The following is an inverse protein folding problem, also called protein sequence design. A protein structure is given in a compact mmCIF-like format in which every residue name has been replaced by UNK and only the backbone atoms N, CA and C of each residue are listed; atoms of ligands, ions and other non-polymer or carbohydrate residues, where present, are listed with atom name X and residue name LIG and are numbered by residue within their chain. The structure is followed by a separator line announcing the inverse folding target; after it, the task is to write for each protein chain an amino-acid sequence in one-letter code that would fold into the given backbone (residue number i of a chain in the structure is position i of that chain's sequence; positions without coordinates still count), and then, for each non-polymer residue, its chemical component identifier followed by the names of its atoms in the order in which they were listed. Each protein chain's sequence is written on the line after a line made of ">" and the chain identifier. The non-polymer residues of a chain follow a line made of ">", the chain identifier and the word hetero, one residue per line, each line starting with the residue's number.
data_IF_242710865129
#
_entry.id   IF_242710865129
#
_cell.length_a   1.000
_cell.length_b   1.000
_cell.length_c   1.000
_cell.angle_alpha   90.00
_cell.angle_beta   90.00
_cell.angle_gamma   90.00
#
_symmetry.space_group_name_H-M   'P 1'
#
loop_
_entity.id
_entity.type
_entity.pdbx_description
1 polymer ?
#
# COMPACT_ATOMS: atom_id res chain seq x y z
N UNK A 1 35.46 12.16 -2.25
CA UNK A 1 34.97 11.11 -3.01
C UNK A 1 34.01 9.71 -2.58
N UNK A 2 33.06 9.56 -2.48
CA UNK A 2 32.28 8.50 -2.00
C UNK A 2 31.97 8.03 -3.31
N UNK A 3 32.29 6.45 -3.52
CA UNK A 3 31.70 5.55 -4.73
C UNK A 3 30.25 5.44 -4.89
N UNK A 4 29.19 5.40 -5.85
CA UNK A 4 27.72 5.22 -5.44
C UNK A 4 27.58 3.72 -5.27
N UNK A 5 27.30 3.46 -4.48
CA UNK A 5 27.12 1.62 -3.90
C UNK A 5 26.13 1.20 -5.42
N UNK A 6 26.27 -0.42 -5.06
CA UNK A 6 25.82 -1.34 -6.26
C UNK A 6 24.05 -0.79 -7.14
N UNK A 7 24.16 -0.66 -7.94
CA UNK A 7 22.34 -0.46 -8.82
C UNK A 7 22.02 -1.93 -8.61
N UNK A 8 20.98 -2.13 -7.78
CA UNK A 8 20.33 -3.43 -7.79
C UNK A 8 19.69 -3.79 -9.33
N UNK A 9 20.36 -4.87 -9.80
CA UNK A 9 20.40 -5.66 -11.14
C UNK A 9 18.94 -6.12 -11.13
N UNK A 10 17.63 -5.82 -12.44
CA UNK A 10 16.71 -6.11 -12.51
C UNK A 10 16.78 -7.38 -13.34
N UNK A 11 17.33 -8.66 -12.50
CA UNK A 11 16.97 -9.95 -12.80
C UNK A 11 16.46 -11.00 -11.83
N UNK A 12 15.64 -9.82 -10.52
CA UNK A 12 14.89 -10.77 -9.81
C UNK A 12 13.32 -10.27 -9.47
N UNK A 13 13.09 -9.71 -10.85
CA UNK A 13 11.52 -9.81 -10.48
C UNK A 13 10.55 -11.32 -10.98
N UNK A 14 9.73 -11.91 -9.56
CA UNK A 14 8.84 -13.12 -9.80
C UNK A 14 8.10 -12.25 -11.54
N UNK A 15 7.67 -13.44 -11.42
CA UNK A 15 6.20 -13.92 -12.68
C UNK A 15 5.03 -12.54 -11.97
N UNK A 16 4.61 -12.48 -10.46
CA UNK A 16 3.72 -11.99 -9.99
C UNK A 16 3.98 -10.61 -9.77
N UNK A 17 5.22 -10.15 -9.50
CA UNK A 17 5.73 -8.72 -9.50
C UNK A 17 5.45 -8.20 -11.34
N UNK A 18 5.80 -8.74 -12.17
CA UNK A 18 5.99 -8.22 -13.67
C UNK A 18 4.58 -8.62 -13.70
N UNK A 19 3.84 -9.43 -13.44
CA UNK A 19 2.11 -9.44 -13.95
C UNK A 19 1.53 -7.99 -12.96
N UNK A 20 1.77 -7.82 -12.00
CA UNK A 20 1.33 -6.56 -11.11
C UNK A 20 1.40 -5.55 -11.53
N UNK A 21 2.71 -4.71 -11.92
CA UNK A 21 3.57 -4.03 -12.92
C UNK A 21 3.10 -3.73 -14.09
N UNK A 22 2.49 -4.72 -15.16
CA UNK A 22 2.21 -4.43 -16.57
C UNK A 22 0.80 -4.01 -15.98
N UNK A 23 -0.66 -4.73 -15.07
CA UNK A 23 -1.54 -4.41 -14.31
C UNK A 23 -1.50 -2.94 -14.29
N UNK A 24 -0.52 -2.49 -13.80
CA UNK A 24 -1.24 -1.19 -13.63
C UNK A 24 -0.67 -0.01 -14.05
N UNK A 25 0.41 -0.07 -15.09
CA UNK A 25 1.03 0.54 -15.94
C UNK A 25 -0.21 1.09 -17.12
N UNK A 26 -0.99 -0.20 -17.78
CA UNK A 26 -1.99 0.25 -18.67
C UNK A 26 -3.27 1.04 -17.99
N UNK A 27 -3.27 1.44 -16.49
CA UNK A 27 -4.51 1.97 -16.15
C UNK A 27 -4.72 3.33 -16.62
N UNK A 28 -6.11 3.84 -16.92
CA UNK A 28 -6.33 4.77 -17.29
C UNK A 28 -5.83 5.98 -16.40
N UNK A 29 -5.62 7.63 -17.10
CA UNK A 29 -5.86 8.28 -16.11
C UNK A 29 -7.01 8.36 -14.83
N UNK A 30 -7.85 8.33 -15.04
CA UNK A 30 -9.09 8.26 -13.97
C UNK A 30 -8.92 7.54 -13.15
N UNK A 31 -7.87 6.69 -13.02
CA UNK A 31 -7.60 5.58 -11.96
C UNK A 31 -8.14 5.49 -10.59
N UNK A 32 -7.90 6.52 -10.09
CA UNK A 32 -7.83 7.14 -8.47
C UNK A 32 -9.66 6.99 -9.09
N UNK A 33 -10.42 8.02 -9.52
CA UNK A 33 -11.90 8.43 -9.82
C UNK A 33 -12.60 6.49 -9.73
N UNK A 34 -12.14 5.85 -10.48
CA UNK A 34 -12.98 4.24 -10.97
C UNK A 34 -12.47 3.41 -10.30
N UNK A 35 -11.09 3.67 -9.39
CA UNK A 35 -11.03 2.57 -8.03
C UNK A 35 -12.31 3.36 -6.55
N UNK A 36 -12.29 4.69 -6.48
CA UNK A 36 -13.20 4.92 -5.81
C UNK A 36 -14.50 4.47 -5.59
N UNK A 37 -15.10 4.41 -7.51
CA UNK A 37 -16.24 4.05 -7.92
C UNK A 37 -16.50 2.68 -7.61
N UNK A 38 -15.53 2.00 -8.01
CA UNK A 38 -15.71 0.29 -8.61
C UNK A 38 -15.41 -0.15 -6.88
N UNK A 39 -14.95 0.48 -5.46
CA UNK A 39 -14.99 0.08 -4.18
C UNK A 39 -16.39 0.40 -3.59
N UNK A 40 -17.19 1.33 -4.41
CA UNK A 40 -18.40 1.92 -3.49
C UNK A 40 -17.84 3.14 -2.87
N UNK A 41 -17.01 3.73 -3.08
CA UNK A 41 -16.47 4.71 -2.38
C UNK A 41 -15.67 4.25 -0.84
N UNK A 42 -15.55 3.22 -0.97
CA UNK A 42 -14.90 2.26 0.67
C UNK A 42 -13.29 2.54 0.07
N UNK A 43 -12.49 2.69 -0.43
CA UNK A 43 -11.24 2.60 -0.48
C UNK A 43 -10.58 4.45 -0.05
N UNK A 44 -11.24 5.34 -0.67
CA UNK A 44 -11.41 6.48 0.03
C UNK A 44 -11.49 6.84 2.25
N UNK A 45 -12.40 6.22 2.22
CA UNK A 45 -12.62 6.16 3.59
C UNK A 45 -11.52 5.21 3.89
N UNK A 46 -11.35 4.05 3.72
CA UNK A 46 -10.07 3.31 4.40
C UNK A 46 -8.94 3.87 4.37
N UNK A 47 -8.16 4.49 3.35
CA UNK A 47 -7.22 5.14 3.69
C UNK A 47 -6.93 6.65 4.28
N UNK A 48 -8.37 7.18 4.95
CA UNK A 48 -8.55 7.99 5.67
C UNK A 48 -8.66 7.01 7.26
N UNK A 49 -8.65 6.15 6.82
CA UNK A 49 -9.18 5.13 8.53
C UNK A 49 -7.70 5.12 9.02
N UNK A 50 -6.66 4.52 7.60
CA UNK A 50 -5.39 3.95 7.51
C UNK A 50 -4.77 5.32 8.15
N UNK A 51 -4.41 6.76 7.49
CA UNK A 51 -3.64 7.42 8.37
C UNK A 51 -4.39 8.47 10.00
N UNK A 52 -5.83 8.31 9.87
CA UNK A 52 -6.18 8.41 11.38
C UNK A 52 -5.26 6.81 12.13
N UNK A 53 -4.50 6.04 12.48
CA UNK A 53 -3.76 5.36 12.36
C UNK A 53 -2.89 5.34 12.82
N UNK A 54 -1.75 6.28 12.13
CA UNK A 54 -0.77 6.47 11.95
C UNK A 54 -0.70 8.19 13.01
N UNK A 55 -1.97 9.04 12.94
CA UNK A 55 -2.31 10.03 13.83
C UNK A 55 -0.96 10.95 13.65
N UNK A 56 -0.61 11.68 12.17
CA UNK A 56 0.11 12.39 11.42
C UNK A 56 0.45 13.97 12.74
N UNK A 57 1.68 14.12 12.73
CA UNK A 57 1.90 15.35 13.45
C UNK A 57 2.52 16.38 12.75
N UNK A 58 2.87 17.82 12.71
CA UNK A 58 3.38 18.39 12.32
C UNK A 58 5.31 18.52 12.25
N UNK A 59 5.59 18.45 11.31
CA UNK A 59 7.12 18.41 11.62
C UNK A 59 7.67 17.29 11.41
N UNK A 60 6.46 15.92 11.68
CA UNK A 60 7.20 14.87 11.15
C UNK A 60 7.38 14.42 10.03
N UNK A 61 8.37 13.30 9.46
CA UNK A 61 8.97 12.67 8.20
C UNK A 61 8.33 11.73 7.96
N UNK A 62 7.24 11.44 7.51
CA UNK A 62 6.54 10.15 6.60
C UNK A 62 7.27 9.68 5.94
N UNK A 63 7.38 8.08 6.00
CA UNK A 63 7.08 7.37 5.01
C UNK A 63 5.67 6.56 4.04
N UNK A 64 5.54 6.74 3.00
CA UNK A 64 4.42 6.13 2.01
C UNK A 64 5.12 5.28 1.16
N UNK A 65 4.78 4.07 1.39
CA UNK A 65 5.53 2.81 0.78
C UNK A 65 4.34 2.07 -0.51
N UNK A 66 4.53 2.03 -1.59
CA UNK A 66 3.72 1.79 -2.53
C UNK A 66 2.81 3.18 -2.56
N UNK A 67 3.59 4.04 -2.90
CA UNK A 67 2.64 5.16 -3.05
C UNK A 67 1.89 5.30 -3.98
N UNK A 68 1.67 5.04 -4.99
CA UNK A 68 0.73 4.56 -6.12
C UNK A 68 0.92 6.14 -6.62
N UNK A 69 -0.17 6.90 -6.40
CA UNK A 69 -0.56 7.80 -7.42
C UNK A 69 -0.66 9.38 -5.86
N UNK A 70 -0.16 8.61 -5.14
CA UNK A 70 0.07 9.68 -3.88
C UNK A 70 -1.18 9.92 -3.36
N UNK A 71 -1.87 9.20 -3.02
CA UNK A 71 -3.35 9.60 -2.22
C UNK A 71 -3.63 9.39 -0.71
N UNK A 72 -2.25 8.98 -0.23
CA UNK A 72 -2.00 8.50 1.39
C UNK A 72 -1.71 9.48 1.41
N UNK A 73 0.03 10.01 0.45
CA UNK A 73 0.76 10.75 1.05
C UNK A 73 0.05 12.23 0.86
N UNK A 74 -1.40 12.24 0.15
CA UNK A 74 -2.22 13.75 -0.10
C UNK A 74 -3.09 13.40 1.62
N UNK A 75 -3.55 12.54 1.78
CA UNK A 75 -4.04 12.51 3.27
C UNK A 75 -3.18 12.75 4.31
N UNK A 76 -2.30 12.57 4.06
CA UNK A 76 -1.05 13.05 5.47
C UNK A 76 -1.10 14.62 5.06
N UNK A 77 -0.52 14.97 4.13
CA UNK A 77 -0.12 16.49 4.23
C UNK A 77 -1.56 17.45 4.28
N UNK A 78 -3.14 16.87 3.92
CA UNK A 78 -4.06 17.18 4.55
C UNK A 78 -3.58 18.00 5.94
N UNK A 79 -3.81 16.61 7.21
CA UNK A 79 -3.97 16.35 8.46
C UNK A 79 -2.88 16.63 9.65
N UNK A 80 -1.62 17.25 8.68
CA UNK A 80 -0.28 17.37 9.77
C UNK A 80 0.25 18.50 8.37
N UNK A 81 1.40 19.24 9.13
CA UNK A 81 2.48 20.05 8.37
C UNK A 81 3.22 19.19 8.99
N UNK A 82 3.55 18.27 7.88
CA UNK A 82 4.34 17.28 7.45
C UNK A 82 5.14 17.16 6.23
N UNK A 83 6.12 16.06 6.33
CA UNK A 83 6.86 15.97 5.29
C UNK A 83 6.71 14.67 4.55
N UNK A 84 6.59 14.55 3.46
CA UNK A 84 6.27 13.06 3.04
C UNK A 84 7.50 12.76 2.34
N UNK A 85 8.00 11.57 2.24
CA UNK A 85 8.53 10.49 1.02
C UNK A 85 7.73 9.89 0.70
N UNK A 86 7.50 9.76 -0.82
CA UNK A 86 6.32 8.46 -1.27
C UNK A 86 7.59 7.83 -1.99
N UNK A 87 7.34 6.38 -2.49
CA UNK A 87 8.33 5.18 -2.65
C UNK A 87 7.26 4.18 -3.29
N UNK A 88 7.70 4.16 -5.13
CA UNK A 88 6.93 3.23 -5.61
C UNK A 88 7.48 2.44 -6.37
N UNK A 89 7.31 1.67 -7.48
CA UNK A 89 8.15 0.55 -8.56
C UNK A 89 7.63 1.16 -9.55
N UNK A 90 6.42 1.91 -9.44
CA UNK A 90 5.73 2.19 -11.14
C UNK A 90 5.96 3.43 -11.14
N UNK A 91 6.51 3.95 -12.26
CA UNK A 91 7.24 5.12 -12.71
C UNK A 91 5.76 6.12 -13.23
N UNK A 92 4.82 5.54 -13.98
CA UNK A 92 3.52 6.07 -14.20
C UNK A 92 2.85 6.03 -13.28
N UNK A 93 2.16 5.41 -11.89
CA UNK A 93 1.85 5.86 -10.96
C UNK A 93 2.62 6.94 -10.17
N UNK A 94 4.00 6.74 -10.53
CA UNK A 94 4.94 8.24 -9.92
C UNK A 94 4.50 9.30 -10.40
N UNK A 95 4.38 9.24 -12.09
CA UNK A 95 3.84 10.55 -12.63
C UNK A 95 2.89 11.05 -12.53
N UNK A 96 1.99 10.18 -11.98
CA UNK A 96 0.33 10.66 -11.88
C UNK A 96 0.40 11.51 -10.37
N UNK A 97 1.49 10.59 -9.37
CA UNK A 97 1.72 11.70 -7.87
C UNK A 97 2.28 12.93 -7.75
N UNK A 98 3.35 13.00 -8.71
CA UNK A 98 4.22 14.50 -9.52
C UNK A 98 3.00 15.14 -9.79
N UNK A 99 2.41 14.56 -10.83
CA UNK A 99 1.28 15.77 -11.33
C UNK A 99 0.30 15.80 -9.85
N UNK A 100 -0.22 15.33 -8.89
CA UNK A 100 -0.71 15.72 -7.97
C UNK A 100 -0.41 16.72 -6.94
N UNK A 101 0.94 16.22 -7.28
CA UNK A 101 1.78 17.39 -5.77
C UNK A 101 2.94 18.40 -7.03
N UNK A 102 2.26 19.10 -7.78
CA UNK A 102 2.67 19.71 -8.75
C UNK A 102 2.38 21.55 -7.89
N UNK A 103 3.28 22.21 -7.85
CA UNK A 103 3.82 23.39 -7.11
C UNK A 103 4.13 23.00 -5.74
N UNK A 104 3.96 21.78 -5.31
CA UNK A 104 4.39 21.90 -3.73
C UNK A 104 6.26 21.88 -3.52
N UNK A 105 6.44 22.41 -2.57
CA UNK A 105 7.78 22.49 -2.60
C UNK A 105 8.42 20.92 -2.12
N UNK A 106 9.67 20.41 -2.76
CA UNK A 106 10.16 19.49 -2.51
C UNK A 106 10.60 19.08 -1.12
N UNK A 107 10.94 19.42 -0.33
CA UNK A 107 11.03 19.35 1.10
C UNK A 107 9.86 18.99 1.74
N UNK A 108 8.23 19.22 1.16
CA UNK A 108 7.14 18.94 1.47
C UNK A 108 6.86 17.76 1.53
N UNK A 109 7.08 17.42 -0.28
CA UNK A 109 6.71 15.97 -1.01
C UNK A 109 8.00 15.54 -1.80
N UNK A 110 8.75 14.36 -1.42
CA UNK A 110 9.65 14.20 -2.49
C UNK A 110 9.00 12.70 -2.63
N UNK A 111 9.24 12.51 -4.45
CA UNK A 111 8.81 11.08 -5.13
C UNK A 111 9.94 10.19 -5.68
N UNK A 112 10.16 8.99 -4.97
CA UNK A 112 11.33 8.13 -5.28
C UNK A 112 10.78 7.10 -6.16
N UNK A 113 11.68 6.20 -7.49
CA UNK A 113 11.54 5.02 -7.19
C UNK A 113 12.48 3.70 -6.91
N UNK A 114 11.79 2.90 -6.31
CA UNK A 114 12.18 1.99 -5.31
C UNK A 114 11.60 1.14 -5.23
N UNK A 115 11.80 -0.26 -4.46
CA UNK A 115 11.17 -1.67 -3.92
C UNK A 115 10.82 -1.14 -2.75
N UNK A 116 9.89 -1.88 -2.13
CA UNK A 116 10.24 -2.14 -0.65
C UNK A 116 10.57 -3.22 0.01
N UNK A 117 11.41 -3.78 -0.49
CA UNK A 117 11.96 -5.12 -0.39
C UNK A 117 13.42 -4.39 0.29
N UNK A 118 14.30 -2.98 -0.69
CA UNK A 118 14.99 -3.33 -0.17
C UNK A 118 14.85 -1.39 -0.35
N UNK A 119 14.67 -0.83 0.80
CA UNK A 119 14.78 0.80 0.80
C UNK A 119 16.24 1.34 0.86
N UNK A 120 15.99 2.67 0.04
CA UNK A 120 17.02 3.42 0.55
C UNK A 120 17.56 4.40 1.31
N UNK A 121 17.12 3.83 2.55
CA UNK A 121 16.73 4.78 3.70
C UNK A 121 18.00 4.31 4.87
N UNK A 122 18.75 4.81 5.29
CA UNK A 122 19.21 4.41 7.08
C UNK A 122 17.93 4.17 8.06
N UNK A 123 18.70 2.90 9.05
CA UNK A 123 17.39 3.03 9.76
C UNK A 123 17.23 4.25 10.50
N UNK A 124 15.51 4.38 11.15
CA UNK A 124 15.34 4.91 12.13
C UNK A 124 15.13 6.44 11.50
N UNK A 125 15.08 5.99 9.99
CA UNK A 125 15.36 7.55 9.48
C UNK A 125 13.60 8.53 9.43
N UNK A 126 12.69 7.61 9.94
CA UNK A 126 11.16 8.01 9.65
C UNK A 126 10.49 8.35 11.21
N UNK A 127 9.66 9.28 11.26
CA UNK A 127 8.81 9.19 12.32
C UNK A 127 7.37 8.24 12.20
N UNK A 128 6.99 7.85 10.89
CA UNK A 128 6.07 6.92 10.53
C UNK A 128 6.01 6.52 9.50
N UNK A 129 5.49 5.36 8.85
CA UNK A 129 5.00 4.73 7.67
C UNK A 129 3.91 4.29 7.30
N UNK A 130 3.68 4.60 5.97
CA UNK A 130 2.19 3.83 5.62
C UNK A 130 2.74 3.03 4.59
N UNK A 131 1.81 1.98 4.18
CA UNK A 131 1.51 1.11 2.91
C UNK A 131 0.50 1.26 2.80
N UNK A 132 0.23 0.80 1.24
CA UNK A 132 -1.21 0.10 1.20
C UNK A 132 -0.97 -0.78 -0.42
N UNK A 133 -1.78 -1.83 0.09
CA UNK A 133 -1.88 -3.03 -0.99
C UNK A 133 -0.47 -3.80 -1.43
N UNK A 134 0.36 -3.43 -0.77
CA UNK A 134 1.78 -3.85 -1.10
C UNK A 134 2.34 -5.36 -1.02
N UNK A 135 1.45 -6.13 0.35
CA UNK A 135 2.21 -7.21 0.95
C UNK A 135 1.60 -8.83 -0.20
N UNK A 136 1.29 -8.37 -1.00
CA UNK A 136 0.49 -9.21 -1.94
C UNK A 136 1.16 -9.16 -3.19
N UNK A 137 1.96 -8.51 -3.74
CA UNK A 137 3.15 -8.42 -4.69
C UNK A 137 4.40 -8.23 -4.61
N UNK A 138 4.73 -8.95 -3.11
CA UNK A 138 6.16 -8.87 -2.97
C UNK A 138 6.53 -10.51 -2.47
N UNK A 139 7.63 -10.92 -2.65
CA UNK A 139 8.15 -12.23 -2.49
C UNK A 139 8.44 -13.18 -1.37
N UNK A 140 8.96 -11.88 -0.40
CA UNK A 140 8.53 -12.38 1.54
C UNK A 140 8.02 -11.25 2.05
N UNK A 141 6.58 -11.26 2.14
CA UNK A 141 6.78 -10.49 2.84
C UNK A 141 5.96 -10.07 4.87
N UNK A 142 7.31 -11.49 5.20
CA UNK A 142 7.70 -11.14 6.61
C UNK A 142 9.24 -10.03 6.54
N UNK A 143 10.07 -10.76 5.49
CA UNK A 143 11.17 -9.73 5.42
C UNK A 143 10.63 -8.43 4.98
N UNK A 144 10.16 -8.47 3.91
CA UNK A 144 9.68 -7.13 3.47
C UNK A 144 8.89 -6.07 4.83
N UNK A 145 8.16 -6.48 5.46
CA UNK A 145 7.26 -5.92 7.36
C UNK A 145 8.75 -5.61 7.77
N UNK A 146 9.62 -6.60 7.69
CA UNK A 146 11.14 -6.48 8.18
C UNK A 146 11.84 -4.97 8.36
N UNK A 147 12.44 -4.98 6.90
CA UNK A 147 12.68 -3.49 5.93
C UNK A 147 11.87 -2.42 6.35
N UNK A 148 10.58 -2.59 6.54
CA UNK A 148 9.56 -1.45 6.72
C UNK A 148 9.68 -0.85 7.69
N UNK A 149 10.15 -1.92 9.06
CA UNK A 149 9.84 -1.46 10.34
C UNK A 149 11.31 -0.88 10.22
N UNK A 150 13.07 -1.26 10.08
CA UNK A 150 13.97 -1.26 10.09
C UNK A 150 14.08 0.31 9.84
N UNK A 151 13.39 1.59 8.63
CA UNK A 151 13.74 2.64 8.29
C UNK A 151 12.43 3.55 9.36
N UNK A 152 11.62 2.93 10.47
CA UNK A 152 11.21 3.55 11.42
C UNK A 152 11.63 4.03 12.89
N UNK A 153 11.78 4.90 13.08
CA UNK A 153 12.47 5.12 14.90
C UNK A 153 11.86 4.67 15.56
N UNK A 154 12.61 4.30 16.76
CA UNK A 154 11.86 3.56 18.10
C UNK A 154 10.59 4.48 18.71
N UNK A 155 9.13 4.15 18.83
CA UNK A 155 8.19 4.37 18.86
C UNK A 155 7.35 5.23 17.96
N UNK A 156 7.72 5.14 16.85
CA UNK A 156 7.15 5.35 15.10
C UNK A 156 6.11 4.34 15.17
N UNK A 157 5.07 4.90 14.59
CA UNK A 157 4.01 4.53 13.98
C UNK A 157 4.25 3.48 12.68
N UNK A 158 3.87 2.61 12.49
CA UNK A 158 3.57 1.67 11.45
C UNK A 158 2.21 1.51 11.02
N UNK A 159 1.62 1.72 9.51
CA UNK A 159 0.35 1.57 8.87
C UNK A 159 0.19 1.18 8.20
N UNK A 160 -1.00 0.06 7.68
CA UNK A 160 -1.31 -0.85 6.36
C UNK A 160 -2.70 -0.77 6.23
N UNK A 161 -2.72 -0.60 4.81
CA UNK A 161 -4.40 -1.09 4.77
C UNK A 161 -4.22 -2.25 2.98
N UNK A 162 -4.73 -3.21 3.39
CA UNK A 162 -5.44 -4.38 2.78
C UNK A 162 -6.24 -5.01 2.28
N UNK A 163 -6.88 -5.37 1.12
CA UNK A 163 -7.79 -5.72 0.47
C UNK A 163 -8.13 -7.33 1.80
N UNK A 164 -9.24 -7.64 2.01
CA UNK A 164 -9.40 -8.36 3.53
C UNK A 164 -10.16 -9.51 3.00
N UNK A 165 -10.55 -10.23 3.74
CA UNK A 165 -11.63 -11.78 2.94
C UNK A 165 -12.87 -11.59 4.43
N UNK A 166 -14.33 -10.83 3.74
CA UNK A 166 -14.92 -11.07 4.76
C UNK A 166 -15.35 -12.09 5.70
N UNK A 167 -14.86 -12.21 7.15
CA UNK A 167 -14.84 -13.35 8.20
C UNK A 167 -16.01 -14.43 7.79
N UNK A 168 -17.32 -13.64 8.11
CA UNK A 168 -18.41 -14.72 7.74
C UNK A 168 -19.35 -14.91 6.79
N UNK A 169 -20.31 -15.98 6.67
CA UNK A 169 -20.29 -16.63 5.11
C UNK A 169 -21.23 -15.83 4.56
N UNK A 170 -22.18 -14.88 5.18
CA UNK A 170 -23.24 -14.48 4.10
C UNK A 170 -22.49 -13.19 3.22
N UNK A 171 -21.38 -12.16 4.06
CA UNK A 171 -20.42 -11.09 3.38
C UNK A 171 -19.60 -12.22 2.63
N UNK A 172 -19.13 -12.59 2.79
CA UNK A 172 -18.11 -13.76 1.90
C UNK A 172 -18.87 -14.09 0.74
N UNK A 173 -19.72 -14.53 0.89
CA UNK A 173 -20.79 -14.86 -0.40
C UNK A 173 -20.68 -13.75 -1.37
N UNK A 174 -21.47 -12.66 -0.51
CA UNK A 174 -21.47 -11.03 -1.20
C UNK A 174 -20.32 -10.65 -1.90
N UNK A 175 -18.87 -10.73 -1.31
CA UNK A 175 -17.83 -10.60 -1.67
C UNK A 175 -17.28 -11.07 -3.05
N UNK A 176 -17.72 -12.45 -2.87
CA UNK A 176 -16.86 -13.75 -3.88
C UNK A 176 -17.61 -12.82 -4.98
N UNK A 177 -19.17 -13.07 -4.76
CA UNK A 177 -19.72 -12.59 -6.43
C UNK A 177 -19.47 -11.39 -6.83
N UNK A 178 -19.53 -10.37 -5.96
CA UNK A 178 -19.04 -8.93 -6.61
C UNK A 178 -17.68 -9.37 -7.09
N UNK A 179 -16.67 -9.70 -6.66
CA UNK A 179 -15.01 -10.06 -6.97
C UNK A 179 -15.30 -10.74 -8.18
N UNK A 180 -15.86 -11.42 -8.14
CA UNK A 180 -15.72 -12.74 -9.68
C UNK A 180 -16.94 -12.14 -10.97
N UNK A 181 -17.75 -11.66 -10.62
CA UNK A 181 -18.88 -11.45 -11.70
C UNK A 181 -19.10 -9.67 -11.44
N UNK A 182 -19.39 -8.73 -10.22
CA UNK A 182 -19.31 -7.68 -10.33
C UNK A 182 -18.52 -6.65 -11.00
N UNK A 183 -17.40 -6.64 -10.24
CA UNK A 183 -16.54 -6.07 -10.48
C UNK A 183 -15.94 -5.84 -11.74
N UNK A 184 -15.49 -7.14 -12.73
CA UNK A 184 -15.33 -7.20 -14.07
C UNK A 184 -16.14 -6.97 -14.75
N UNK A 185 -17.70 -7.04 -14.54
CA UNK A 185 -18.67 -6.40 -15.33
C UNK A 185 -18.80 -4.73 -15.28
N UNK A 186 -18.40 -4.10 -14.28
CA UNK A 186 -18.51 -3.03 -13.83
C UNK A 186 -17.20 -2.33 -14.58
N UNK A 187 -16.01 -3.15 -14.30
CA UNK A 187 -14.58 -2.91 -14.76
C UNK A 187 -14.93 -2.67 -16.57
N UNK A 188 -15.32 -3.78 -17.33
CA UNK A 188 -15.98 -3.29 -18.79
C UNK A 188 -16.53 -2.56 -19.31
N UNK A 189 -17.19 -2.01 -18.57
CA UNK A 189 -18.29 -0.44 -18.67
C UNK A 189 -17.56 0.54 -18.74
N UNK A 190 -16.08 0.45 -17.90
CA UNK A 190 -14.83 1.66 -17.78
C UNK A 190 -13.90 1.35 -19.13
N UNK A 191 -13.39 0.43 -19.20
CA UNK A 191 -12.37 -0.08 -20.11
C UNK A 191 -11.68 -1.73 -20.39
N UNK A 192 -11.02 -2.09 -20.77
CA UNK A 192 -10.74 -3.72 -20.97
C UNK A 192 -9.43 -3.64 -20.30
N UNK A 193 -9.08 -2.81 -19.84
CA UNK A 193 -8.08 -3.04 -18.60
C UNK A 193 -8.33 -3.08 -17.39
N UNK A 194 -9.54 -2.49 -16.96
CA UNK A 194 -10.18 -2.19 -15.77
C UNK A 194 -10.95 -3.71 -15.35
N UNK A 195 -11.62 -4.37 -16.73
CA UNK A 195 -12.14 -5.26 -16.71
C UNK A 195 -11.24 -6.59 -16.14
N UNK A 196 -9.78 -6.11 -16.97
CA UNK A 196 -8.48 -7.15 -16.44
C UNK A 196 -8.17 -7.09 -14.73
N UNK A 197 -8.22 -6.10 -13.94
CA UNK A 197 -8.28 -5.54 -13.04
C UNK A 197 -9.32 -6.53 -12.24
N UNK A 198 -10.13 -6.53 -12.44
CA UNK A 198 -11.23 -6.78 -11.86
C UNK A 198 -11.40 -8.44 -11.53
N UNK A 199 -10.90 -9.12 -12.91
CA UNK A 199 -10.80 -10.34 -13.00
C UNK A 199 -9.58 -11.12 -12.63
N UNK A 200 -8.61 -10.40 -12.37
CA UNK A 200 -7.30 -10.47 -11.34
C UNK A 200 -7.34 -10.41 -9.42
N UNK A 201 -8.09 -9.59 -9.31
CA UNK A 201 -7.81 -8.91 -7.59
C UNK A 201 -8.83 -10.08 -7.23
N UNK A 202 -10.06 -10.86 -6.82
CA UNK A 202 -10.53 -12.26 -6.64
C UNK A 202 -9.77 -13.12 -6.24
N UNK A 203 -9.09 -13.73 -7.19
CA UNK A 203 -8.17 -14.45 -7.13
C UNK A 203 -6.64 -14.47 -6.26
N UNK A 204 -6.06 -12.86 -6.31
CA UNK A 204 -5.24 -12.31 -6.15
C UNK A 204 -5.05 -12.49 -4.45
N UNK A 205 -6.35 -12.12 -3.93
CA UNK A 205 -6.66 -11.81 -2.52
C UNK A 205 -7.02 -12.71 -2.04
N UNK A 206 -7.70 -13.80 -2.51
CA UNK A 206 -7.60 -15.13 -1.75
C UNK A 206 -6.22 -15.96 -1.79
N UNK A 207 -5.76 -16.21 -2.76
CA UNK A 207 -4.33 -16.88 -2.89
C UNK A 207 -3.40 -16.54 -2.17
N UNK A 208 -3.57 -14.67 -1.32
CA UNK A 208 -2.67 -13.97 -0.62
C UNK A 208 -2.86 -14.73 0.44
N UNK A 209 -4.46 -14.67 0.90
CA UNK A 209 -5.08 -15.16 2.05
C UNK A 209 -4.96 -16.65 2.46
N UNK A 210 -4.77 -17.29 1.36
CA UNK A 210 -4.52 -18.93 1.96
C UNK A 210 -3.10 -19.03 2.34
N UNK A 211 -1.87 -18.75 1.57
CA UNK A 211 -0.44 -18.92 2.30
C UNK A 211 -0.16 -17.95 3.09
N UNK A 212 -1.23 -16.58 3.16
CA UNK A 212 -0.95 -15.81 4.64
C UNK A 212 -1.76 -15.60 5.74
N UNK A 213 -2.39 -16.35 6.20
CA UNK A 213 -3.45 -15.88 6.97
C UNK A 213 -3.32 -14.71 7.61
N UNK A 214 -4.30 -14.10 8.22
CA UNK A 214 -4.29 -12.89 9.06
C UNK A 214 -3.59 -13.23 9.94
N UNK A 215 -3.52 -13.68 10.98
CA UNK A 215 -2.88 -14.47 12.02
C UNK A 215 -1.28 -14.31 11.59
N UNK A 216 -1.01 -15.08 10.65
CA UNK A 216 0.54 -15.30 10.25
C UNK A 216 1.19 -13.84 10.03
N UNK A 217 0.25 -12.79 8.75
CA UNK A 217 0.60 -11.05 8.88
C UNK A 217 0.76 -10.69 10.31
N UNK A 218 0.13 -11.12 11.39
CA UNK A 218 0.34 -10.23 12.87
C UNK A 218 1.54 -11.09 13.36
N UNK A 219 1.55 -12.12 13.21
CA UNK A 219 3.10 -12.37 13.27
C UNK A 219 4.11 -12.30 12.63
N UNK A 220 4.52 -11.63 11.22
CA UNK A 220 5.29 -11.20 10.78
C UNK A 220 5.97 -9.78 11.53
N UNK A 221 4.60 -8.69 11.59
CA UNK A 221 4.84 -7.29 12.49
C UNK A 221 5.44 -7.97 13.48
N UNK A 222 4.96 -8.82 14.73
CA UNK A 222 5.85 -8.98 15.81
C UNK A 222 6.77 -9.28 15.58
N UNK A 223 7.15 -10.33 14.58
CA UNK A 223 9.08 -10.75 14.31
C UNK A 223 9.75 -9.84 13.88
N UNK A 224 9.13 -8.83 12.78
CA UNK A 224 9.98 -7.33 12.64
C UNK A 224 9.82 -6.04 13.66
N UNK A 225 9.57 -6.66 15.46
CA UNK A 225 9.99 -5.79 16.05
C UNK A 225 8.96 -4.48 16.42
N UNK A 226 7.27 -4.52 16.06
CA UNK A 226 6.31 -4.27 16.10
C UNK A 226 5.43 -4.50 16.93
N UNK A 227 5.47 -3.25 18.05
CA UNK A 227 4.39 -3.91 19.27
C UNK A 227 2.58 -3.36 18.75
N UNK A 228 1.95 -3.67 19.84
CA UNK A 228 0.34 -3.09 20.09
C UNK A 228 0.08 -3.09 18.81
N UNK A 229 0.07 -4.21 17.74
CA UNK A 229 -0.48 -4.71 16.63
C UNK A 229 -2.15 -4.46 17.12
N UNK A 230 -2.74 -3.79 16.24
CA UNK A 230 -4.21 -3.80 16.14
C UNK A 230 -4.31 -4.17 14.53
N UNK A 231 -5.47 -4.80 14.54
CA UNK A 231 -6.25 -4.91 13.17
C UNK A 231 -7.71 -4.51 13.16
N UNK A 232 -7.98 -3.98 12.39
CA UNK A 232 -9.06 -2.97 12.00
C UNK A 232 -9.97 -3.68 10.86
N UNK A 233 -11.08 -4.24 10.84
CA UNK A 233 -11.67 -4.95 9.87
C UNK A 233 -12.61 -3.58 9.50
N UNK A 234 -12.37 -3.33 7.71
CA UNK A 234 -13.67 -2.36 7.30
C UNK A 234 -14.26 -3.27 6.10
N UNK A 235 -15.56 -2.49 6.27
CA UNK A 235 -16.63 -2.92 5.32
C UNK A 235 -16.93 -4.43 5.13
N UNK A 236 -17.48 -4.57 6.32
CA UNK A 236 -17.59 -6.09 7.15
C UNK A 236 -16.48 -7.25 6.82
N UNK A 237 -15.36 -6.64 6.60
CA UNK A 237 -14.08 -7.11 6.28
C UNK A 237 -13.57 -7.36 5.14
N UNK A 238 -13.93 -6.20 4.08
CA UNK A 238 -13.33 -6.56 3.19
C UNK A 238 -12.37 -5.67 2.74
N UNK A 239 -11.83 -4.70 3.66
CA UNK A 239 -10.52 -3.80 3.97
C UNK A 239 -10.23 -4.02 5.69
N UNK A 240 -9.03 -4.17 5.33
CA UNK A 240 -8.09 -4.07 6.61
C UNK A 240 -7.23 -2.97 6.69
N UNK A 241 -7.26 -2.33 7.87
CA UNK A 241 -6.32 -1.23 8.72
C UNK A 241 -5.58 -2.41 9.51
N UNK A 242 -4.41 -2.50 9.67
CA UNK A 242 -3.33 -2.80 10.24
C UNK A 242 -2.60 -1.51 11.06
N UNK A 243 -2.40 -1.35 12.32
CA UNK A 243 -1.45 -0.57 13.15
C UNK A 243 -0.64 -0.86 14.07
N UNK A 244 0.76 -0.54 14.22
CA UNK A 244 1.95 -0.88 15.69
C UNK A 244 2.58 0.29 16.10
N UNK A 245 3.39 0.33 16.41
CA UNK A 245 4.74 1.05 17.22
C UNK A 245 6.12 0.00 16.95
N UNK A 246 7.07 0.30 16.36
CA UNK A 246 8.23 0.32 16.83
C UNK A 246 8.50 0.14 17.74
N UNK A 247 9.12 -1.03 18.21
CA UNK A 247 10.43 -1.14 20.16
C UNK A 247 11.20 -0.31 19.41
N UNK A 248 11.59 0.08 20.88
CA UNK A 248 13.05 0.49 21.13
C UNK A 248 14.14 -0.17 21.25
#
# INVERSE_FOLDING_TARGET
>A
MSQPGPTPTADSDTPRKLEALELFDGLPRRYDELSAALSFWQDPRWRRALVGEVAPRDGQRILDVATGTGMVAAELLRRADCSVVGIDQSEPMLARARARFAGRAESQVRLLRGEAEALPFEDASFDALTFTYLLRYVDDPAATVTELARVVRPGGRVASLEFGLPPFAPARLAWLLYTAVGLPSLGRLASADWMRVGRFLGPSIRGFYERHPLEALVGYWHGAGLRDVRVRRMSLGGGIVMSATREG
#
